data_IF_565405680209
#
_entry.id   IF_565405680209
#
_cell.length_a   1.000
_cell.length_b   1.000
_cell.length_c   1.000
_cell.angle_alpha   90.00
_cell.angle_beta   90.00
_cell.angle_gamma   90.00
#
_symmetry.space_group_name_H-M   'P 1'
#
loop_
_entity.id
_entity.type
_entity.pdbx_description
1 polymer ?
#
# COMPACT_ATOMS: atom_id res chain seq x y z
N UNK A 1 14.38 2.49 -14.52
CA UNK A 1 12.44 2.98 -14.68
C UNK A 1 12.20 1.36 -15.35
N UNK A 2 11.34 0.55 -15.13
CA UNK A 2 11.21 -0.83 -15.52
C UNK A 2 9.91 -1.49 -14.98
N UNK A 3 9.61 -1.59 -13.17
CA UNK A 3 8.44 -2.06 -13.18
C UNK A 3 7.48 -1.00 -12.97
N UNK A 4 6.08 -1.96 -13.52
CA UNK A 4 4.61 -1.68 -13.87
C UNK A 4 4.95 -0.20 -14.88
N UNK A 5 6.11 -0.27 -15.67
CA UNK A 5 5.90 0.80 -17.21
C UNK A 5 4.75 0.13 -17.85
N UNK A 6 4.20 1.18 -18.40
CA UNK A 6 2.91 0.75 -19.14
C UNK A 6 2.09 0.06 -18.89
N UNK A 7 1.88 -0.17 -17.46
CA UNK A 7 0.98 -1.46 -17.05
C UNK A 7 -0.33 -1.08 -17.06
N UNK A 8 -1.50 -2.15 -17.55
CA UNK A 8 -2.95 -1.74 -17.82
C UNK A 8 -3.66 -2.75 -16.51
N UNK A 9 -4.87 -2.74 -16.63
CA UNK A 9 -5.58 -3.56 -16.06
C UNK A 9 -7.01 -3.57 -17.06
N UNK A 10 -7.53 -4.95 -16.90
CA UNK A 10 -8.93 -4.77 -17.23
C UNK A 10 -10.00 -4.92 -15.76
N UNK A 11 -10.95 -4.67 -15.92
CA UNK A 11 -12.15 -5.53 -14.66
C UNK A 11 -13.24 -6.10 -15.33
N UNK A 12 -13.03 -7.32 -15.03
CA UNK A 12 -14.64 -8.29 -15.26
C UNK A 12 -15.59 -7.94 -14.44
N UNK A 13 -17.12 -7.32 -14.70
CA UNK A 13 -17.86 -7.48 -14.41
C UNK A 13 -19.03 -7.95 -15.18
N UNK A 14 -19.75 -8.95 -14.49
CA UNK A 14 -20.66 -10.07 -14.98
C UNK A 14 -19.61 -11.26 -15.86
N UNK A 15 -20.85 -11.29 -17.24
CA UNK A 15 -20.04 -11.18 -18.59
C UNK A 15 -19.02 -10.47 -19.83
N UNK A 16 -19.20 -9.18 -18.62
CA UNK A 16 -18.10 -8.49 -20.06
C UNK A 16 -16.93 -7.88 -18.96
N UNK A 17 -15.83 -7.52 -19.83
CA UNK A 17 -14.54 -7.35 -19.71
C UNK A 17 -14.32 -5.92 -19.65
N UNK A 18 -13.73 -5.14 -19.49
CA UNK A 18 -13.29 -3.37 -19.97
C UNK A 18 -12.14 -3.66 -20.83
N UNK A 19 -12.18 -2.53 -21.45
CA UNK A 19 -10.87 -2.21 -22.59
C UNK A 19 -9.95 -2.40 -21.40
N UNK A 20 -8.43 -2.20 -21.93
CA UNK A 20 -7.72 -1.93 -21.51
C UNK A 20 -7.58 -0.49 -20.50
N UNK A 21 -7.51 -0.36 -19.21
CA UNK A 21 -7.25 0.85 -18.41
C UNK A 21 -5.75 0.94 -17.71
N UNK A 22 -5.37 2.18 -18.34
CA UNK A 22 -4.15 2.91 -17.66
C UNK A 22 -3.90 2.72 -16.46
N UNK A 23 -2.66 1.79 -15.28
CA UNK A 23 -2.65 2.13 -14.19
C UNK A 23 -2.14 3.33 -13.64
N UNK A 24 -2.54 3.84 -13.22
CA UNK A 24 -2.10 5.21 -12.52
C UNK A 24 -1.09 4.87 -11.16
N UNK A 25 -1.56 4.10 -10.23
CA UNK A 25 -1.58 4.23 -9.08
C UNK A 25 -1.83 2.98 -8.48
N UNK A 26 -1.37 2.12 -7.22
CA UNK A 26 -1.43 0.68 -6.88
C UNK A 26 -0.54 -0.27 -6.46
N UNK A 27 -1.09 -1.11 -6.44
CA UNK A 27 -0.37 -2.40 -6.94
C UNK A 27 -1.07 -3.85 -7.57
N UNK A 28 -0.84 -4.64 -8.57
CA UNK A 28 -1.74 -5.36 -8.75
C UNK A 28 -1.82 -6.93 -7.92
N UNK A 29 -3.10 -7.24 -7.29
CA UNK A 29 -3.08 -8.42 -6.21
C UNK A 29 -2.68 -9.63 -7.06
N UNK A 30 -2.15 -10.22 -6.62
CA UNK A 30 -1.96 -11.75 -6.77
C UNK A 30 -0.69 -11.69 -7.84
N UNK A 31 0.36 -10.66 -8.12
CA UNK A 31 1.22 -10.72 -8.69
C UNK A 31 2.61 -10.79 -7.40
N UNK A 32 3.48 -11.77 -7.67
CA UNK A 32 4.48 -11.81 -6.68
C UNK A 32 5.29 -10.71 -6.53
N UNK A 33 5.47 -9.94 -7.24
CA UNK A 33 6.32 -8.24 -7.54
C UNK A 33 5.64 -7.73 -6.70
N UNK A 34 4.25 -7.17 -6.15
CA UNK A 34 3.60 -6.65 -5.42
C UNK A 34 3.57 -6.47 -4.49
N UNK A 35 4.32 -7.16 -3.60
CA UNK A 35 4.42 -7.50 -1.92
C UNK A 35 5.76 -6.35 -1.71
N UNK A 36 6.44 -6.97 -2.65
CA UNK A 36 8.07 -5.88 -2.42
C UNK A 36 7.85 -4.66 -2.94
N UNK A 37 6.89 -4.50 -3.95
CA UNK A 37 7.06 -3.02 -4.00
C UNK A 37 6.28 -2.35 -3.10
N UNK A 38 5.72 -2.89 -2.91
CA UNK A 38 4.57 -2.22 -1.60
C UNK A 38 5.28 -1.88 -0.51
N UNK A 39 6.13 -3.33 0.11
CA UNK A 39 6.82 -3.01 1.46
C UNK A 39 8.12 -1.63 0.89
N UNK A 40 8.74 -1.31 -0.36
CA UNK A 40 9.66 -0.39 -0.33
C UNK A 40 9.00 0.86 -0.45
N UNK A 41 7.48 1.24 -1.15
CA UNK A 41 6.75 2.33 -0.87
C UNK A 41 6.46 2.54 0.37
N UNK A 42 5.85 1.54 1.11
CA UNK A 42 5.55 2.11 2.84
C UNK A 42 6.27 2.80 3.56
N UNK A 43 7.52 1.86 3.66
CA UNK A 43 8.60 2.07 4.44
C UNK A 43 8.63 3.97 4.76
N UNK A 44 9.41 4.32 4.22
CA UNK A 44 9.38 5.59 4.37
C UNK A 44 8.47 6.61 4.80
N UNK A 45 7.06 6.30 4.53
CA UNK A 45 5.58 6.64 4.88
C UNK A 45 5.89 6.19 6.82
N UNK A 46 5.78 4.97 6.99
CA UNK A 46 5.83 4.09 8.49
C UNK A 46 6.86 5.52 9.40
N UNK A 47 8.18 5.30 8.58
CA UNK A 47 9.30 5.92 9.09
C UNK A 47 8.83 7.62 9.25
N UNK A 48 8.37 8.40 9.10
CA UNK A 48 7.69 9.61 9.24
C UNK A 48 7.35 9.41 10.27
N UNK A 49 5.88 8.81 10.22
CA UNK A 49 5.03 8.56 11.18
C UNK A 49 5.21 8.24 12.21
N UNK A 50 6.44 7.46 12.72
CA UNK A 50 7.05 6.69 13.61
C UNK A 50 7.75 8.04 14.27
N UNK A 51 8.28 9.11 13.44
CA UNK A 51 9.25 9.31 13.90
C UNK A 51 8.06 10.99 14.12
N UNK A 52 7.08 11.63 14.09
CA UNK A 52 6.28 12.27 14.28
C UNK A 52 5.79 12.78 15.81
N UNK A 53 6.09 13.67 16.48
CA UNK A 53 5.44 13.74 17.62
C UNK A 53 4.18 14.10 17.70
N UNK A 54 3.92 14.41 17.13
CA UNK A 54 2.15 14.87 16.82
C UNK A 54 1.55 13.28 16.69
N UNK A 55 1.75 11.96 16.09
CA UNK A 55 0.92 10.86 15.85
C UNK A 55 1.83 9.95 17.20
N UNK A 56 1.06 9.90 18.41
CA UNK A 56 1.41 9.48 19.27
C UNK A 56 1.18 8.27 19.33
N UNK A 57 0.32 7.46 18.20
CA UNK A 57 -0.16 5.81 18.00
C UNK A 57 -1.71 5.90 19.25
N UNK A 58 -1.54 4.58 18.91
CA UNK A 58 -2.74 4.12 20.14
C UNK A 58 -2.45 2.82 20.32
N UNK A 59 -2.74 3.22 21.90
CA UNK A 59 -2.62 2.32 22.64
C UNK A 59 -3.88 0.76 22.33
N UNK A 60 -3.27 -0.36 22.63
CA UNK A 60 -4.50 -1.53 22.78
C UNK A 60 -5.25 -1.38 23.98
N UNK A 61 -6.19 -2.19 24.08
CA UNK A 61 -7.54 -2.24 25.22
C UNK A 61 -6.59 -2.84 26.56
N UNK A 62 -6.51 -1.92 27.23
CA UNK A 62 -6.23 -3.03 28.46
C UNK A 62 -4.33 -2.75 28.69
N UNK A 63 -3.79 -1.63 27.56
CA UNK A 63 -2.30 -1.54 28.07
C UNK A 63 -2.24 -0.24 28.63
N UNK A 64 -1.70 0.00 29.54
CA UNK A 64 -1.21 0.90 30.35
C UNK A 64 0.33 2.10 29.55
N UNK A 65 0.26 3.39 29.09
CA UNK A 65 1.45 3.64 28.87
C UNK A 65 2.69 2.99 29.84
N UNK A 66 3.65 2.93 29.84
CA UNK A 66 4.55 2.83 30.57
C UNK A 66 4.86 4.44 31.56
N UNK A 67 4.75 4.06 32.99
CA UNK A 67 5.11 5.40 33.37
C UNK A 67 6.55 5.71 33.49
N UNK A 68 7.32 6.44 32.83
CA UNK A 68 8.23 6.97 32.41
C UNK A 68 8.57 7.99 33.74
#
# INVERSE_FOLDING_TARGET
>A
KLLYLNATFKIKINNSITDPISFKSGIRQGCPLSGGLFVLCIEPLLHNIRRNVRIPGVLPPGSQFPSV
#
